data_IF_079504937624
#
_entry.id   IF_079504937624
#
_cell.length_a   1.000
_cell.length_b   1.000
_cell.length_c   1.000
_cell.angle_alpha   90.00
_cell.angle_beta   90.00
_cell.angle_gamma   90.00
#
_symmetry.space_group_name_H-M   'P 1'
#
loop_
_entity.id
_entity.type
_entity.pdbx_description
1 polymer ?
#
# COMPACT_ATOMS: atom_id res chain seq x y z
N UNK A 1 27.17 53.27 0.05
CA UNK A 1 27.27 52.10 1.54
C UNK A 1 25.90 51.27 2.27
N UNK A 2 25.34 50.34 1.66
CA UNK A 2 24.34 49.86 2.59
C UNK A 2 24.65 48.52 2.64
N UNK A 3 25.25 48.30 4.21
CA UNK A 3 25.46 47.62 5.35
C UNK A 3 24.66 46.63 5.25
N UNK A 4 24.52 45.43 4.63
CA UNK A 4 23.93 43.99 4.93
C UNK A 4 24.38 43.44 6.24
N UNK A 5 23.26 43.43 7.43
CA UNK A 5 24.11 42.42 8.75
C UNK A 5 23.96 41.32 8.16
N UNK A 6 25.40 40.75 8.60
CA UNK A 6 25.33 39.06 8.48
C UNK A 6 23.95 38.53 9.45
N UNK A 7 23.59 38.05 8.85
CA UNK A 7 22.32 37.13 9.31
C UNK A 7 23.38 35.49 10.23
N UNK A 8 23.68 35.58 11.11
CA UNK A 8 24.55 34.70 12.09
C UNK A 8 23.05 34.26 13.20
N UNK A 9 21.92 33.24 12.39
CA UNK A 9 21.27 32.88 13.49
C UNK A 9 21.66 31.56 13.74
N UNK A 10 22.22 31.10 14.88
CA UNK A 10 22.85 29.74 15.34
C UNK A 10 22.40 28.51 14.32
N UNK A 11 22.13 27.69 14.10
CA UNK A 11 21.51 26.80 13.60
C UNK A 11 20.62 25.46 14.78
N UNK A 12 19.23 25.47 14.99
CA UNK A 12 18.48 24.99 15.99
C UNK A 12 19.28 23.64 15.81
N UNK A 13 19.31 23.58 17.49
CA UNK A 13 19.98 22.28 17.86
C UNK A 13 18.71 21.42 17.36
N UNK A 14 19.00 20.15 16.26
CA UNK A 14 17.54 19.11 16.25
C UNK A 14 17.19 18.38 17.63
N UNK A 15 16.70 18.79 18.12
CA UNK A 15 15.83 17.64 19.19
C UNK A 15 15.56 16.31 18.94
N UNK A 16 16.50 15.58 18.68
CA UNK A 16 15.83 13.82 18.65
C UNK A 16 14.62 13.43 19.50
N UNK A 17 13.80 13.40 19.05
CA UNK A 17 12.07 12.70 19.57
C UNK A 17 12.71 10.92 20.48
N UNK A 18 12.46 11.33 21.63
CA UNK A 18 12.78 10.10 21.77
C UNK A 18 11.79 8.59 21.08
N UNK A 19 12.81 7.56 21.28
CA UNK A 19 12.18 6.49 20.64
C UNK A 19 10.34 6.16 20.80
N UNK A 20 10.11 5.90 22.47
CA UNK A 20 9.14 5.52 22.92
C UNK A 20 7.98 6.74 22.56
N UNK A 21 8.36 8.09 22.35
CA UNK A 21 8.04 8.96 21.85
C UNK A 21 7.28 8.75 20.47
N UNK A 22 8.24 8.19 19.66
CA UNK A 22 8.35 8.06 18.51
C UNK A 22 7.14 6.68 17.94
N UNK A 23 7.11 5.77 19.02
CA UNK A 23 5.86 4.66 19.11
C UNK A 23 4.85 5.00 19.51
N UNK A 24 4.41 6.00 20.19
CA UNK A 24 3.43 6.35 20.88
C UNK A 24 2.79 7.47 19.88
N UNK A 25 3.92 8.37 18.79
CA UNK A 25 2.98 9.06 17.53
C UNK A 25 2.51 8.46 16.99
N UNK A 26 3.13 6.73 16.41
CA UNK A 26 2.58 6.20 15.37
C UNK A 26 1.70 5.39 15.43
N UNK A 27 1.23 4.64 16.90
CA UNK A 27 -0.09 4.02 17.22
C UNK A 27 -1.02 5.28 17.51
N UNK A 28 -0.97 6.01 17.93
CA UNK A 28 -2.26 7.54 17.92
C UNK A 28 -2.48 7.81 16.20
N UNK A 29 -1.28 7.89 15.13
CA UNK A 29 -1.95 7.92 14.09
C UNK A 29 -2.73 6.37 13.25
N UNK A 30 -2.27 5.53 13.91
CA UNK A 30 -2.78 4.63 13.39
C UNK A 30 -4.31 4.39 13.82
N UNK A 31 -4.61 4.85 14.84
CA UNK A 31 -5.50 4.56 15.83
C UNK A 31 -7.16 6.24 14.71
N UNK A 32 -6.24 7.40 14.62
CA UNK A 32 -6.81 8.79 13.51
C UNK A 32 -6.73 7.71 12.24
N UNK A 33 -6.03 6.98 11.55
CA UNK A 33 -6.65 6.74 10.09
C UNK A 33 -7.99 5.32 10.29
N UNK A 34 -7.95 4.44 11.32
CA UNK A 34 -8.68 3.41 11.20
C UNK A 34 -10.40 4.10 11.81
N UNK A 35 -9.98 5.51 12.57
CA UNK A 35 -11.26 5.79 12.75
C UNK A 35 -11.65 7.04 11.27
N UNK A 36 -10.89 6.92 10.24
CA UNK A 36 -11.27 7.35 9.21
C UNK A 36 -10.95 8.83 9.05
N UNK A 37 -10.16 9.53 9.82
CA UNK A 37 -9.66 10.94 9.97
C UNK A 37 -8.40 10.90 8.34
N UNK A 38 -8.91 12.51 7.88
CA UNK A 38 -7.66 12.97 7.39
C UNK A 38 -6.78 13.65 7.54
N UNK A 39 -5.66 13.10 6.67
CA UNK A 39 -3.98 13.59 6.89
C UNK A 39 -4.21 14.60 7.10
N UNK A 40 -5.05 15.89 6.88
CA UNK A 40 -4.52 17.05 7.30
C UNK A 40 -4.76 17.48 8.52
N UNK A 41 -6.27 17.04 9.27
CA UNK A 41 -6.51 16.68 10.57
C UNK A 41 -5.25 16.15 11.50
N UNK A 42 -4.57 14.98 11.02
CA UNK A 42 -3.80 13.78 12.13
C UNK A 42 -2.66 15.19 11.64
N UNK A 43 -2.14 15.81 10.66
CA UNK A 43 -0.94 16.72 10.63
C UNK A 43 -1.10 17.66 11.30
N UNK A 44 -2.70 18.56 11.37
CA UNK A 44 -2.75 19.47 12.78
C UNK A 44 -2.64 18.83 13.96
N UNK A 45 -3.22 17.98 14.10
CA UNK A 45 -3.36 17.72 15.91
C UNK A 45 -2.17 17.04 16.24
N UNK A 46 -1.34 16.21 15.03
CA UNK A 46 -0.24 15.47 16.21
C UNK A 46 1.04 16.73 16.12
N UNK A 47 1.09 17.45 14.84
CA UNK A 47 1.87 18.77 15.34
C UNK A 47 1.96 19.54 16.55
N UNK A 48 0.42 19.96 16.77
CA UNK A 48 0.45 20.44 18.13
C UNK A 48 0.78 20.02 19.13
N UNK A 49 0.26 18.30 19.52
CA UNK A 49 0.08 17.96 21.05
C UNK A 49 1.71 17.76 20.67
N UNK A 50 2.48 17.16 20.49
CA UNK A 50 4.01 16.67 20.01
C UNK A 50 4.66 18.04 20.15
N UNK A 51 4.55 18.65 19.34
CA UNK A 51 5.05 20.35 18.65
C UNK A 51 6.47 20.13 18.04
N UNK A 52 5.88 19.29 16.70
CA UNK A 52 6.40 18.79 15.65
C UNK A 52 6.71 19.26 14.40
N UNK A 53 6.93 19.27 13.50
CA UNK A 53 6.99 19.47 12.10
C UNK A 53 6.03 18.82 11.59
N UNK A 54 4.68 19.76 10.71
CA UNK A 54 3.62 18.86 9.37
C UNK A 54 4.56 17.98 8.72
N UNK A 55 6.18 17.84 8.29
CA UNK A 55 6.64 17.34 7.68
C UNK A 55 7.54 15.94 8.31
N UNK A 56 7.51 16.24 9.21
CA UNK A 56 7.97 15.05 10.25
C UNK A 56 6.88 14.03 10.48
N UNK A 57 5.00 15.10 10.63
CA UNK A 57 4.52 13.88 11.18
C UNK A 57 4.07 13.32 9.97
N UNK A 58 4.16 13.18 8.79
CA UNK A 58 4.05 12.81 7.31
C UNK A 58 4.88 11.83 7.33
N UNK A 59 6.40 11.40 8.05
CA UNK A 59 6.74 10.98 7.90
C UNK A 59 6.23 9.62 8.66
N UNK A 60 6.24 9.71 9.84
CA UNK A 60 5.46 8.86 10.82
C UNK A 60 4.03 8.19 10.35
N UNK A 61 3.52 9.31 9.73
CA UNK A 61 2.34 8.77 8.44
C UNK A 61 2.29 7.46 7.89
N UNK A 62 3.66 7.78 7.12
CA UNK A 62 4.00 6.83 5.88
C UNK A 62 4.20 5.37 6.69
N UNK A 63 5.01 5.82 7.80
CA UNK A 63 5.90 5.13 9.13
C UNK A 63 4.26 3.98 8.96
N UNK A 64 3.45 4.63 9.77
CA UNK A 64 2.27 3.53 10.16
C UNK A 64 1.17 3.23 9.30
N UNK A 65 0.96 4.02 8.33
CA UNK A 65 0.15 3.25 6.92
C UNK A 65 1.24 1.68 6.54
N UNK A 66 2.56 1.70 6.55
CA UNK A 66 3.23 0.19 5.81
C UNK A 66 3.16 -0.49 7.17
N UNK A 67 2.99 0.04 8.93
CA UNK A 67 2.96 -1.21 9.88
C UNK A 67 1.79 -1.69 9.58
N UNK A 68 1.02 -1.02 9.21
CA UNK A 68 -0.70 -1.46 9.27
C UNK A 68 -1.14 -2.28 7.80
N UNK A 69 -0.38 -2.00 6.99
CA UNK A 69 -0.30 -3.09 6.12
C UNK A 69 0.75 -4.17 6.03
N UNK A 70 1.63 -4.17 6.99
CA UNK A 70 2.25 -5.41 7.47
C UNK A 70 1.88 -6.01 7.98
N UNK A 71 0.81 -5.40 8.97
CA UNK A 71 -0.21 -6.08 9.65
C UNK A 71 -0.96 -7.23 9.01
N UNK A 72 -1.45 -6.21 7.92
CA UNK A 72 -2.78 -7.06 6.95
C UNK A 72 -2.05 -8.38 6.07
N UNK A 73 -0.89 -8.13 5.75
CA UNK A 73 0.28 -8.51 5.08
C UNK A 73 0.52 -10.35 5.93
N UNK A 74 -0.02 -10.22 7.15
CA UNK A 74 1.24 -11.55 8.19
C UNK A 74 -0.32 -12.52 8.56
N UNK A 75 -1.81 -11.63 8.17
CA UNK A 75 -3.09 -12.15 8.46
C UNK A 75 -3.65 -11.95 7.35
N UNK A 76 -2.73 -12.46 5.91
CA UNK A 76 -3.39 -12.28 4.55
C UNK A 76 -4.88 -13.24 4.76
N UNK A 77 -5.01 -14.30 4.62
CA UNK A 77 -6.15 -15.60 5.18
C UNK A 77 -7.58 -15.11 5.72
N UNK A 78 -6.56 -14.45 6.81
CA UNK A 78 -8.03 -14.01 7.91
C UNK A 78 -8.62 -12.46 7.50
N UNK A 79 -7.84 -11.62 6.69
CA UNK A 79 -8.73 -10.60 6.07
C UNK A 79 -9.46 -10.89 4.85
N UNK A 80 -8.85 -11.90 4.15
CA UNK A 80 -9.61 -12.42 2.99
C UNK A 80 -11.38 -12.94 3.81
N UNK A 81 -10.97 -13.63 4.54
CA UNK A 81 -12.33 -14.32 5.29
C UNK A 81 -13.30 -13.45 5.73
N UNK A 82 -12.42 -12.24 6.62
CA UNK A 82 -13.31 -11.13 6.81
C UNK A 82 -14.00 -10.21 5.60
N UNK A 83 -12.83 -10.16 5.15
CA UNK A 83 -13.40 -9.31 3.58
C UNK A 83 -14.86 -10.02 2.64
N UNK A 84 -14.93 -11.68 2.76
CA UNK A 84 -15.80 -12.53 2.31
C UNK A 84 -17.02 -12.31 2.99
N UNK A 85 -17.00 -13.24 4.44
CA UNK A 85 -17.88 -12.45 4.81
C UNK A 85 -18.26 -11.10 4.79
N UNK A 86 -17.69 -9.90 5.27
CA UNK A 86 -18.79 -8.38 4.95
C UNK A 86 -19.25 -8.22 3.46
N UNK A 87 -18.93 -8.63 2.49
CA UNK A 87 -19.32 -8.11 0.96
C UNK A 87 -20.81 -9.77 0.91
N UNK A 88 -20.30 -11.10 1.74
CA UNK A 88 -21.47 -12.11 1.61
C UNK A 88 -22.64 -10.98 2.36
N UNK A 89 -22.32 -10.59 3.61
CA UNK A 89 -23.87 -10.18 4.63
C UNK A 89 -24.38 -8.72 3.85
N UNK A 90 -23.71 -8.06 2.38
CA UNK A 90 -23.94 -7.35 1.90
C UNK A 90 -25.27 -7.82 0.95
N UNK A 91 -24.61 -9.33 0.21
CA UNK A 91 -25.36 -10.10 -0.69
C UNK A 91 -26.85 -10.33 -0.15
N UNK A 92 -26.62 -11.45 1.11
CA UNK A 92 -27.79 -11.74 1.65
C UNK A 92 -29.01 -11.29 2.60
N UNK A 93 -28.52 -9.07 2.19
CA UNK A 93 -29.48 -8.24 2.97
C UNK A 93 -30.61 -7.78 1.64
N UNK A 94 -31.21 -8.07 1.97
CA UNK A 94 -32.64 -7.57 1.14
C UNK A 94 -33.09 -6.31 1.11
N UNK A 95 -32.73 -6.03 2.10
CA UNK A 95 -32.61 -4.02 2.10
C UNK A 95 -31.55 -3.47 1.34
N UNK A 96 -30.48 -3.84 1.15
CA UNK A 96 -29.14 -3.19 0.18
C UNK A 96 -29.66 -3.23 -1.31
N UNK A 97 -29.21 -2.05 -1.71
CA UNK A 97 -29.18 -1.69 -3.37
C UNK A 97 -29.06 -2.58 -4.39
N UNK A 98 -29.49 -2.44 -5.24
CA UNK A 98 -28.88 -4.15 -6.47
C UNK A 98 -27.89 -3.67 -6.79
N UNK A 99 -27.27 -2.19 -6.91
CA UNK A 99 -26.06 -1.60 -7.06
C UNK A 99 -25.28 -2.42 -6.33
N UNK A 100 -25.36 -2.04 -5.04
CA UNK A 100 -24.44 -2.84 -4.45
C UNK A 100 -24.18 -4.54 -4.39
N UNK A 101 -25.80 -4.75 -4.44
CA UNK A 101 -25.48 -6.25 -3.94
C UNK A 101 -24.69 -7.06 -5.60
N UNK A 102 -24.73 -6.53 -6.52
CA UNK A 102 -24.17 -6.65 -7.94
C UNK A 102 -22.37 -6.09 -7.27
N UNK A 103 -21.96 -5.10 -6.85
CA UNK A 103 -20.67 -4.88 -6.68
C UNK A 103 -20.20 -6.02 -5.88
N UNK A 104 -20.66 -6.67 -4.76
CA UNK A 104 -20.39 -7.07 -3.32
C UNK A 104 -20.06 -8.73 -3.94
N UNK A 105 -21.06 -9.19 -5.18
CA UNK A 105 -20.72 -10.51 -6.01
C UNK A 105 -19.56 -10.16 -6.55
N UNK A 106 -19.40 -8.96 -7.45
CA UNK A 106 -17.96 -8.82 -8.48
C UNK A 106 -16.91 -8.71 -7.74
N UNK A 107 -16.59 -8.52 -6.45
CA UNK A 107 -15.84 -8.48 -5.37
C UNK A 107 -15.60 -9.76 -4.30
N UNK A 108 -16.51 -10.60 -4.76
CA UNK A 108 -16.70 -11.97 -3.75
C UNK A 108 -15.78 -12.27 -5.08
N UNK A 109 -16.26 -12.46 -6.11
CA UNK A 109 -15.28 -13.15 -7.49
C UNK A 109 -14.26 -12.92 -7.81
N UNK A 110 -13.70 -11.88 -7.36
CA UNK A 110 -12.28 -11.63 -7.75
C UNK A 110 -11.41 -11.93 -6.84
N UNK A 111 -11.81 -12.02 -4.97
CA UNK A 111 -11.40 -12.40 -4.00
C UNK A 111 -11.37 -14.26 -3.95
N UNK A 112 -11.94 -14.86 -4.65
CA UNK A 112 -11.93 -16.07 -5.07
C UNK A 112 -11.61 -16.49 -6.55
N UNK A 113 -10.60 -15.20 -6.88
CA UNK A 113 -10.22 -15.61 -8.46
C UNK A 113 -11.22 -16.27 -9.56
N UNK A 114 -12.49 -16.17 -9.28
CA UNK A 114 -13.60 -16.59 -10.06
C UNK A 114 -13.65 -15.98 -11.37
N UNK A 115 -13.12 -14.44 -11.30
CA UNK A 115 -13.26 -13.47 -12.42
C UNK A 115 -11.63 -13.74 -13.30
N UNK A 116 -10.67 -14.42 -13.06
CA UNK A 116 -10.05 -14.63 -13.92
C UNK A 116 -10.30 -16.01 -14.71
N UNK A 117 -10.57 -15.45 -16.12
CA UNK A 117 -10.56 -16.39 -17.26
C UNK A 117 -9.36 -17.45 -16.82
N UNK A 118 -9.21 -18.44 -17.06
CA UNK A 118 -8.22 -19.41 -16.80
C UNK A 118 -6.46 -19.40 -17.02
N UNK A 119 -6.25 -19.08 -16.29
CA UNK A 119 -4.93 -18.38 -16.36
C UNK A 119 -3.87 -19.20 -17.89
N UNK A 120 -4.30 -18.01 -18.92
CA UNK A 120 -3.77 -18.39 -19.99
C UNK A 120 -2.24 -19.02 -19.78
N UNK A 121 -2.14 -20.58 -19.99
CA UNK A 121 -0.75 -21.19 -20.32
C UNK A 121 0.46 -20.01 -20.28
N UNK A 122 0.90 -19.73 -19.37
CA UNK A 122 2.28 -18.78 -19.78
C UNK A 122 2.28 -17.97 -20.82
N UNK A 123 2.07 -16.83 -20.88
CA UNK A 123 2.46 -15.50 -22.14
C UNK A 123 4.27 -15.83 -21.92
N UNK A 124 4.63 -16.49 -23.10
CA UNK A 124 5.37 -16.61 -23.26
C UNK A 124 6.72 -15.15 -23.60
N UNK A 125 6.42 -14.55 -22.59
CA UNK A 125 6.87 -12.78 -22.42
C UNK A 125 6.97 -12.24 -20.75
N UNK A 126 6.21 -13.46 -20.07
CA UNK A 126 6.61 -13.26 -18.53
C UNK A 126 7.53 -13.91 -18.13
N UNK A 127 8.72 -13.69 -18.51
CA UNK A 127 10.11 -14.54 -18.34
C UNK A 127 11.03 -13.40 -17.09
N UNK A 128 11.04 -14.33 -15.87
CA UNK A 128 12.29 -12.99 -15.09
C UNK A 128 13.62 -13.32 -16.05
N UNK A 129 14.05 -12.15 -15.30
CA UNK A 129 15.80 -12.27 -15.78
C UNK A 129 16.29 -12.98 -15.10
N UNK A 130 15.85 -13.56 -14.19
CA UNK A 130 16.96 -14.97 -13.40
C UNK A 130 16.77 -16.34 -14.28
N UNK A 131 15.78 -16.40 -14.62
CA UNK A 131 15.58 -17.79 -15.62
C UNK A 131 16.33 -17.67 -17.37
N UNK A 132 15.91 -16.58 -17.69
CA UNK A 132 16.90 -16.22 -18.71
C UNK A 132 18.02 -16.52 -18.58
N UNK A 133 19.11 -16.09 -17.33
CA UNK A 133 20.58 -16.47 -16.98
C UNK A 133 20.50 -18.05 -17.05
N UNK A 134 19.73 -18.69 -16.51
CA UNK A 134 19.66 -20.36 -16.45
C UNK A 134 19.87 -21.08 -17.38
N UNK A 135 19.11 -20.23 -18.95
CA UNK A 135 18.81 -21.23 -19.52
C UNK A 135 20.46 -21.19 -20.77
N UNK A 136 19.95 -22.58 -21.40
CA UNK A 136 21.12 -22.33 -22.21
C UNK A 136 21.12 -21.85 -23.62
N UNK A 137 22.09 -21.95 -24.13
CA UNK A 137 22.06 -20.87 -25.69
C UNK A 137 21.12 -21.74 -26.78
N UNK A 138 20.88 -22.94 -26.65
CA UNK A 138 20.35 -23.97 -27.15
C UNK A 138 18.62 -23.64 -27.08
N UNK A 139 18.14 -23.42 -25.58
CA UNK A 139 17.08 -23.43 -25.36
C UNK A 139 16.74 -21.62 -25.34
N UNK A 140 17.40 -20.48 -25.13
CA UNK A 140 17.35 -19.57 -25.70
C UNK A 140 17.13 -19.29 -27.39
N UNK A 141 17.46 -19.66 -28.21
CA UNK A 141 17.05 -19.83 -29.46
C UNK A 141 15.68 -20.25 -29.75
N UNK A 142 15.84 -21.24 -29.56
CA UNK A 142 14.21 -21.61 -29.48
C UNK A 142 13.61 -20.82 -29.44
N UNK A 143 13.11 -20.46 -28.40
CA UNK A 143 12.56 -19.38 -27.55
C UNK A 143 12.57 -17.68 -28.49
N UNK A 144 13.56 -17.58 -28.73
CA UNK A 144 13.42 -16.51 -29.37
C UNK A 144 13.10 -16.56 -31.00
N UNK A 145 13.51 -17.59 -31.57
CA UNK A 145 12.43 -18.16 -33.24
C UNK A 145 11.02 -18.37 -33.41
N UNK A 146 10.51 -19.16 -32.04
CA UNK A 146 9.24 -19.14 -31.68
C UNK A 146 8.26 -18.10 -31.24
N UNK A 147 8.81 -16.86 -30.65
CA UNK A 147 8.30 -15.62 -30.60
C UNK A 147 8.36 -14.78 -32.31
N UNK A 148 9.29 -14.75 -33.02
CA UNK A 148 9.27 -14.01 -34.05
C UNK A 148 8.11 -14.75 -34.70
N UNK A 149 7.99 -16.20 -34.91
CA UNK A 149 6.87 -16.54 -35.80
C UNK A 149 5.15 -16.69 -35.32
N UNK A 150 4.94 -15.94 -34.14
CA UNK A 150 4.16 -15.38 -33.38
C UNK A 150 3.77 -13.97 -33.74
N UNK A 151 4.84 -12.95 -34.18
CA UNK A 151 4.25 -11.76 -34.72
C UNK A 151 3.92 -12.14 -36.27
N UNK A 152 3.63 -12.66 -37.19
CA UNK A 152 3.17 -12.16 -38.18
C UNK A 152 1.74 -13.29 -38.44
#
# INVERSE_FOLDING_TARGET
MNDIPPKNTPPKKRTRINRDTQARIVLLIQKMLTHGHFTGDIKDAISEKFRISGRSVERYITRARREMQQEVENYLERHRADSFFFYRSIVDNPNSADRDRLRARERIDKLLSLDTQAPSEKDPTDFKLEDLKKMTDEEFDALYQKNLKKTD
#
